data_IF_232859721619
#
_entry.id   IF_232859721619
#
_cell.length_a   1.000
_cell.length_b   1.000
_cell.length_c   1.000
_cell.angle_alpha   90.00
_cell.angle_beta   90.00
_cell.angle_gamma   90.00
#
_symmetry.space_group_name_H-M   'P 1'
#
loop_
_entity.id
_entity.type
_entity.pdbx_description
1 polymer ?
#
# COMPACT_ATOMS: atom_id res chain seq x y z
N UNK A 1 -3.99 21.49 -11.48
CA UNK A 1 -3.57 21.39 -10.12
C UNK A 1 -4.21 21.84 -8.86
N UNK A 2 -4.80 21.86 -7.82
CA UNK A 2 -5.50 23.10 -7.14
C UNK A 2 -4.01 23.68 -6.08
N UNK A 3 -3.75 24.79 -5.88
CA UNK A 3 -2.85 25.24 -4.96
C UNK A 3 -2.89 24.36 -3.68
N UNK A 4 -1.51 24.74 -2.95
CA UNK A 4 -0.91 23.77 -1.98
C UNK A 4 -2.21 25.04 -0.88
N UNK A 5 -2.46 26.67 -0.70
CA UNK A 5 -2.81 27.18 -0.28
C UNK A 5 -4.41 27.19 -0.34
N UNK A 6 -5.33 26.72 -1.33
CA UNK A 6 -6.45 25.96 -1.81
C UNK A 6 -6.48 24.76 -1.02
N UNK A 7 -5.88 23.94 -1.46
CA UNK A 7 -6.08 22.48 -0.23
C UNK A 7 -6.13 22.96 0.95
N UNK A 8 -5.31 23.60 2.01
CA UNK A 8 -5.03 24.06 3.35
C UNK A 8 -6.09 24.57 3.98
N UNK A 9 -6.40 25.65 2.80
CA UNK A 9 -8.04 26.09 3.58
C UNK A 9 -9.15 25.27 3.16
N UNK A 10 -9.03 24.05 2.65
CA UNK A 10 -9.87 23.18 2.78
C UNK A 10 -9.92 22.15 3.48
N UNK A 11 -8.66 21.78 3.83
CA UNK A 11 -8.74 20.72 4.57
C UNK A 11 -8.58 20.83 6.70
N UNK A 12 -8.78 21.78 7.00
CA UNK A 12 -8.88 21.86 8.72
C UNK A 12 -10.38 21.60 8.41
N UNK A 13 -11.59 21.92 8.13
CA UNK A 13 -13.11 21.74 7.91
C UNK A 13 -13.40 20.21 8.06
N UNK A 14 -12.72 18.90 6.66
CA UNK A 14 -12.75 18.16 7.16
C UNK A 14 -12.26 17.09 7.90
N UNK A 15 -11.19 17.58 8.03
CA UNK A 15 -9.96 16.76 9.43
C UNK A 15 -10.59 17.05 10.80
N UNK A 16 -11.68 17.91 10.70
CA UNK A 16 -12.11 17.97 12.09
C UNK A 16 -13.38 16.83 12.37
N UNK A 17 -13.55 16.10 11.17
CA UNK A 17 -14.19 15.08 11.25
C UNK A 17 -13.97 13.70 11.64
N UNK A 18 -12.45 13.95 11.46
CA UNK A 18 -11.65 12.46 12.10
C UNK A 18 -10.98 12.48 12.69
N UNK A 19 -10.90 11.11 13.16
CA UNK A 19 -10.30 10.67 14.67
C UNK A 19 -8.66 10.73 13.98
N UNK A 20 -7.93 11.72 14.00
CA UNK A 20 -6.49 11.67 13.91
C UNK A 20 -5.36 11.23 14.73
N UNK A 21 -4.41 10.48 14.80
CA UNK A 21 -3.51 10.22 15.90
C UNK A 21 -2.54 11.42 16.55
N UNK A 22 -2.14 11.74 17.83
CA UNK A 22 -1.67 12.51 17.84
C UNK A 22 -0.35 13.04 17.45
N UNK A 23 0.06 12.47 16.57
CA UNK A 23 1.52 12.87 16.12
C UNK A 23 1.10 12.98 14.32
N UNK A 24 -0.53 13.15 14.05
CA UNK A 24 -0.90 13.31 12.83
C UNK A 24 -0.52 15.25 12.46
N UNK A 25 0.17 15.40 11.32
CA UNK A 25 0.93 17.03 11.21
C UNK A 25 0.08 16.84 9.42
N UNK A 26 -0.99 17.79 9.52
CA UNK A 26 -1.51 18.56 8.54
C UNK A 26 -0.64 18.74 7.04
N UNK A 27 0.14 19.43 7.63
CA UNK A 27 1.66 20.29 6.62
C UNK A 27 2.03 18.78 6.34
N UNK A 28 2.89 17.70 6.69
CA UNK A 28 3.53 16.59 6.80
C UNK A 28 2.81 16.17 5.53
N UNK A 29 1.49 15.66 5.66
CA UNK A 29 0.31 14.92 5.07
C UNK A 29 0.43 15.73 3.64
N UNK A 30 0.56 16.82 3.84
CA UNK A 30 0.25 17.49 2.16
C UNK A 30 1.16 17.74 1.67
N UNK A 31 2.25 17.97 2.43
CA UNK A 31 3.86 17.92 1.55
C UNK A 31 4.17 16.49 1.04
N UNK A 32 4.13 15.28 1.59
CA UNK A 32 3.95 13.69 1.41
C UNK A 32 3.03 13.91 -0.10
N UNK A 33 1.83 13.97 0.46
CA UNK A 33 1.06 14.01 -0.99
C UNK A 33 1.42 14.76 -2.56
N UNK A 34 1.60 15.38 -2.00
CA UNK A 34 2.42 16.80 -3.67
C UNK A 34 3.70 16.12 -4.28
N UNK A 35 4.79 15.63 -3.15
CA UNK A 35 5.83 15.51 -3.76
C UNK A 35 5.74 13.84 -4.53
N UNK A 36 4.96 12.70 -3.91
CA UNK A 36 4.83 11.77 -3.79
C UNK A 36 3.49 10.88 -5.21
N UNK A 37 1.84 12.17 -4.66
CA UNK A 37 1.06 11.61 -5.34
C UNK A 37 0.22 12.73 -5.60
N UNK A 38 0.39 13.90 -5.85
CA UNK A 38 -0.17 15.21 -6.29
C UNK A 38 -1.97 14.71 -6.78
N UNK A 39 -1.84 13.68 -7.96
CA UNK A 39 -3.09 13.28 -8.40
C UNK A 39 -4.18 12.49 -7.17
N UNK A 40 -3.76 12.11 -6.05
CA UNK A 40 -4.52 11.89 -5.20
C UNK A 40 -5.48 12.71 -4.16
N UNK A 41 -4.50 13.89 -4.43
CA UNK A 41 -4.72 15.47 -4.04
C UNK A 41 -5.60 16.30 -4.44
N UNK A 42 -5.68 16.06 -6.17
CA UNK A 42 -6.38 16.43 -6.84
C UNK A 42 -7.53 15.57 -7.29
N UNK A 43 -7.68 14.29 -7.46
CA UNK A 43 -8.80 13.28 -6.62
C UNK A 43 -9.78 13.89 -5.64
N UNK A 44 -9.16 13.82 -4.17
CA UNK A 44 -9.85 14.75 -3.25
C UNK A 44 -10.27 16.18 -3.42
N UNK A 45 -10.15 16.46 -4.14
CA UNK A 45 -10.53 17.93 -4.01
C UNK A 45 -11.65 17.82 -5.35
N UNK A 46 -11.56 16.98 -6.30
CA UNK A 46 -12.40 16.59 -7.49
C UNK A 46 -13.74 15.83 -6.62
N UNK A 47 -13.69 15.11 -5.30
CA UNK A 47 -14.66 14.88 -4.73
C UNK A 47 -15.19 16.09 -3.73
N UNK A 48 -14.52 16.79 -3.39
CA UNK A 48 -14.85 18.17 -3.00
C UNK A 48 -16.27 18.55 -3.61
N UNK A 49 -16.09 18.99 -4.53
CA UNK A 49 -16.21 19.45 -5.50
C UNK A 49 -17.79 18.84 -5.99
N UNK A 50 -17.45 17.98 -6.33
CA UNK A 50 -18.13 17.03 -6.84
C UNK A 50 -19.37 16.14 -6.15
N UNK A 51 -19.18 15.93 -4.92
CA UNK A 51 -19.96 14.54 -3.96
C UNK A 51 -19.35 15.13 -2.68
N UNK A 52 -19.54 16.00 -2.19
CA UNK A 52 -18.71 17.03 -0.64
C UNK A 52 -19.42 15.93 0.33
N UNK A 53 -20.67 14.84 0.51
CA UNK A 53 -20.93 14.10 1.37
C UNK A 53 -19.87 12.96 1.43
N UNK A 54 -19.34 12.69 0.27
CA UNK A 54 -18.03 11.45 0.61
C UNK A 54 -16.95 11.69 0.53
N UNK A 55 -16.36 13.32 0.45
CA UNK A 55 -15.21 13.96 0.94
C UNK A 55 -14.50 13.45 1.80
N UNK A 56 -15.10 13.21 3.14
CA UNK A 56 -14.30 13.26 4.34
C UNK A 56 -13.99 11.70 4.81
N UNK A 57 -14.76 10.60 3.76
CA UNK A 57 -14.23 9.28 3.66
C UNK A 57 -13.07 8.66 2.84
N UNK A 58 -13.42 9.59 1.57
CA UNK A 58 -12.26 9.94 0.66
C UNK A 58 -11.15 9.94 1.70
N UNK A 59 -11.17 11.79 1.91
CA UNK A 59 -9.78 12.46 2.90
C UNK A 59 -9.30 11.43 3.96
N UNK A 60 -10.16 10.16 4.74
CA UNK A 60 -9.76 9.51 5.67
C UNK A 60 -9.16 8.10 5.27
N UNK A 61 -9.39 7.62 4.11
CA UNK A 61 -8.56 6.87 3.40
C UNK A 61 -7.12 6.92 3.47
N UNK A 62 -7.53 8.45 2.45
CA UNK A 62 -5.70 9.11 2.20
C UNK A 62 -5.36 8.84 4.13
N UNK A 63 -5.57 9.58 5.01
CA UNK A 63 -5.16 9.87 6.56
C UNK A 63 -4.68 8.47 6.61
N UNK A 64 -5.30 7.29 6.80
CA UNK A 64 -5.36 5.59 7.08
C UNK A 64 -3.97 5.36 6.24
N UNK A 65 -4.06 6.09 5.13
CA UNK A 65 -2.88 5.17 4.28
C UNK A 65 -1.32 5.90 4.88
N UNK A 66 -1.26 7.23 4.91
CA UNK A 66 -0.28 8.13 5.01
C UNK A 66 0.14 7.49 6.74
N UNK A 67 -0.68 7.47 7.39
CA UNK A 67 -0.47 7.15 9.10
C UNK A 67 0.27 5.97 9.15
N UNK A 68 -0.92 4.58 8.41
CA UNK A 68 0.12 3.38 8.04
C UNK A 68 1.62 3.82 7.95
N UNK A 69 1.77 4.28 6.89
CA UNK A 69 3.50 4.33 6.28
C UNK A 69 4.10 4.99 7.23
N UNK A 70 3.76 6.19 8.01
CA UNK A 70 4.77 6.68 8.86
C UNK A 70 4.90 5.74 10.03
N UNK A 71 3.97 4.96 10.29
CA UNK A 71 4.19 4.08 11.43
C UNK A 71 5.15 3.02 11.36
N UNK A 72 4.58 2.11 9.85
CA UNK A 72 6.13 1.31 8.82
C UNK A 72 7.61 2.22 9.34
N UNK A 73 7.16 3.28 9.15
CA UNK A 73 8.77 4.18 8.45
C UNK A 73 10.01 4.22 9.89
N UNK A 74 9.00 4.22 11.48
CA UNK A 74 9.98 3.86 12.34
C UNK A 74 9.99 2.52 12.96
N UNK A 75 8.98 1.84 12.80
CA UNK A 75 9.24 0.19 13.23
C UNK A 75 10.13 -0.72 12.33
N UNK A 76 10.17 -0.64 11.08
CA UNK A 76 10.62 -1.07 10.48
C UNK A 76 10.69 -0.94 9.16
N UNK A 77 11.96 -0.19 8.79
CA UNK A 77 12.49 0.31 7.53
C UNK A 77 12.51 0.10 6.51
N UNK A 78 13.05 -1.26 6.22
CA UNK A 78 12.60 -1.68 5.25
C UNK A 78 11.11 -1.95 4.53
N UNK A 79 10.27 -2.76 5.45
CA UNK A 79 9.18 -2.87 4.85
C UNK A 79 8.34 -1.25 4.53
N UNK A 80 9.28 -0.29 5.12
CA UNK A 80 8.37 1.14 4.94
C UNK A 80 8.79 1.45 3.05
N UNK A 81 10.27 0.86 2.96
CA UNK A 81 10.84 1.47 1.63
C UNK A 81 10.08 0.66 0.76
N UNK A 82 9.56 -0.57 1.02
CA UNK A 82 9.30 -1.62 0.25
C UNK A 82 7.45 -0.83 -0.27
N UNK A 83 6.66 -0.98 0.96
CA UNK A 83 5.43 -0.14 0.95
C UNK A 83 4.92 1.06 0.24
N UNK A 84 6.42 1.84 0.79
CA UNK A 84 6.17 3.91 -0.64
C UNK A 84 6.98 3.05 -1.77
N UNK A 85 7.53 2.16 -2.37
CA UNK A 85 7.63 2.06 -3.68
C UNK A 85 6.98 1.37 -4.18
N UNK A 86 6.18 0.72 -3.59
CA UNK A 86 4.95 -0.23 -4.04
C UNK A 86 3.19 0.53 -4.07
N UNK A 87 3.29 1.49 -3.36
CA UNK A 87 2.80 2.70 -3.39
C UNK A 87 2.84 3.70 -4.64
N UNK A 88 3.51 3.97 -5.38
CA UNK A 88 4.33 4.61 -6.18
C UNK A 88 4.03 4.00 -7.23
N UNK A 89 4.44 2.80 -7.22
CA UNK A 89 3.82 2.14 -9.08
C UNK A 89 2.87 1.83 -8.99
N UNK A 90 1.66 1.63 -8.10
CA UNK A 90 0.38 1.46 -8.13
C UNK A 90 -0.46 2.76 -8.71
N UNK A 91 -0.03 3.62 -8.02
CA UNK A 91 0.00 4.97 -8.75
C UNK A 91 0.07 5.53 -10.08
N UNK A 92 1.48 5.23 -10.28
CA UNK A 92 2.16 5.08 -11.66
C UNK A 92 1.31 3.96 -13.47
N UNK A 93 1.05 3.32 -12.55
CA UNK A 93 -0.23 2.30 -13.26
C UNK A 93 -1.49 3.15 -13.22
N UNK A 94 -1.62 3.70 -12.43
CA UNK A 94 -3.38 4.38 -11.94
C UNK A 94 -3.57 5.49 -13.35
N UNK A 95 -2.35 6.26 -13.28
CA UNK A 95 -2.24 7.43 -14.09
C UNK A 95 -2.21 7.00 -15.52
N UNK A 96 -1.37 5.97 -15.29
CA UNK A 96 -0.66 6.10 -17.40
C UNK A 96 -2.65 4.93 -17.83
N UNK A 97 -3.59 4.39 -16.81
CA UNK A 97 -4.52 4.08 -17.04
C UNK A 97 -5.56 5.23 -17.56
N UNK A 98 -5.64 6.14 -16.77
CA UNK A 98 -6.44 7.15 -16.84
C UNK A 98 -5.95 8.16 -18.39
N UNK A 99 -4.65 8.01 -18.27
CA UNK A 99 -4.24 8.82 -19.46
C UNK A 99 -5.05 7.68 -20.94
N UNK A 100 -4.76 6.60 -20.84
CA UNK A 100 -5.31 5.44 -21.79
C UNK A 100 -6.48 5.96 -21.97
N UNK A 101 -7.76 6.10 -20.88
CA UNK A 101 -9.04 5.93 -21.21
C UNK A 101 -9.18 7.29 -21.45
N UNK A 102 -8.19 8.27 -21.60
CA UNK A 102 -8.73 9.73 -21.66
C UNK A 102 -8.27 9.80 -23.28
N UNK A 103 -7.15 9.44 -23.96
CA UNK A 103 -6.25 9.35 -25.05
C UNK A 103 -7.97 8.52 -25.92
N UNK A 104 -8.38 7.34 -25.76
CA UNK A 104 -9.17 6.39 -26.13
C UNK A 104 -10.49 7.36 -26.75
N UNK A 105 -10.71 7.76 -25.45
CA UNK A 105 -12.35 8.48 -25.68
C UNK A 105 -12.38 9.98 -26.27
N UNK A 106 -10.83 10.03 -26.41
CA UNK A 106 -10.68 11.23 -27.35
C UNK A 106 -10.20 11.14 -28.87
N UNK A 107 -9.96 9.86 -29.17
CA UNK A 107 -10.11 9.41 -30.07
C UNK A 107 -11.33 8.30 -30.51
N UNK A 108 -12.36 8.46 -29.85
CA UNK A 108 -13.48 7.97 -30.65
C UNK A 108 -14.20 8.96 -31.56
N UNK A 109 -14.25 8.26 -32.99
CA UNK A 109 -15.26 8.69 -33.85
C UNK A 109 -13.98 9.27 -34.73
N UNK A 110 -13.01 9.04 -34.66
CA UNK A 110 -11.87 10.19 -34.93
C UNK A 110 -10.73 8.85 -36.34
N UNK A 111 -10.65 9.13 -37.45
CA UNK A 111 -9.64 8.17 -38.02
C UNK A 111 -8.25 7.83 -37.83
N UNK A 112 -7.74 6.69 -38.22
CA UNK A 112 -6.09 7.02 -37.74
C UNK A 112 -5.24 7.72 -38.45
N UNK A 113 -6.11 8.04 -39.31
CA UNK A 113 -5.10 9.10 -41.14
C UNK A 113 -5.36 10.40 -39.90
N UNK A 114 -6.49 10.96 -39.45
CA UNK A 114 -6.38 11.93 -38.74
C UNK A 114 -5.85 12.84 -37.70
N UNK A 115 -5.21 11.54 -36.80
CA UNK A 115 -4.58 11.56 -35.67
C UNK A 115 -3.87 10.71 -34.70
N UNK A 116 -2.33 10.29 -36.29
CA UNK A 116 -1.72 8.94 -36.34
C UNK A 116 -0.77 8.94 -35.12
N UNK A 117 -0.63 10.22 -34.38
CA UNK A 117 0.50 10.87 -33.38
C UNK A 117 -0.59 10.45 -32.13
N UNK A 118 -1.84 10.85 -32.10
CA UNK A 118 -2.42 10.06 -30.53
C UNK A 118 -2.60 8.96 -30.91
N UNK A 119 -2.81 7.89 -31.95
CA UNK A 119 -2.90 6.51 -32.15
C UNK A 119 -1.38 5.75 -31.56
N UNK A 120 -0.44 6.50 -31.79
CA UNK A 120 0.65 5.77 -31.85
C UNK A 120 0.63 5.91 -30.26
N UNK A 121 0.81 6.93 -29.85
CA UNK A 121 0.91 7.55 -28.08
C UNK A 121 0.37 6.58 -27.27
N UNK A 122 -1.60 5.94 -28.10
CA UNK A 122 -2.13 5.35 -27.01
C UNK A 122 -1.79 4.12 -26.90
N UNK A 123 -1.14 4.01 -28.10
CA UNK A 123 -0.53 2.17 -28.69
C UNK A 123 0.60 1.78 -27.80
N UNK A 124 1.97 2.73 -27.25
CA UNK A 124 2.58 3.02 -26.68
C UNK A 124 2.40 2.65 -25.18
N UNK A 125 1.48 3.83 -24.90
CA UNK A 125 0.88 3.53 -23.15
C UNK A 125 0.30 2.24 -23.21
N UNK A 126 -1.05 1.68 -23.80
CA UNK A 126 -1.44 0.45 -23.62
C UNK A 126 0.03 -0.85 -23.54
N UNK A 127 1.25 -0.21 -24.19
CA UNK A 127 2.04 -1.64 -23.98
C UNK A 127 3.32 -1.04 -22.97
N UNK A 128 3.15 -0.11 -22.47
CA UNK A 128 3.87 0.31 -20.95
C UNK A 128 2.91 -0.34 -20.01
N UNK A 129 1.79 0.29 -20.43
CA UNK A 129 0.97 -0.09 -18.76
C UNK A 129 0.79 -1.96 -18.95
N UNK A 130 0.84 -2.35 -20.12
CA UNK A 130 0.64 -4.07 -19.80
C UNK A 130 2.14 -4.67 -19.37
N UNK A 131 3.37 -4.01 -19.50
CA UNK A 131 4.62 -4.04 -19.22
C UNK A 131 4.53 -3.75 -17.75
N UNK A 132 4.07 -2.73 -17.26
CA UNK A 132 4.17 -2.65 -15.85
C UNK A 132 2.91 -3.39 -14.67
N UNK A 133 2.36 -4.21 -15.11
CA UNK A 133 1.17 -5.13 -14.87
C UNK A 133 1.74 -6.51 -14.88
N UNK A 134 2.84 -6.68 -15.85
CA UNK A 134 3.42 -7.85 -15.66
C UNK A 134 4.56 -8.18 -14.82
N UNK A 135 5.33 -6.74 -14.59
CA UNK A 135 6.51 -6.75 -13.90
C UNK A 135 5.92 -6.32 -11.82
N UNK A 136 4.77 -6.02 -11.90
CA UNK A 136 4.35 -6.25 -10.70
C UNK A 136 3.87 -7.45 -10.63
N UNK A 137 3.21 -8.04 -11.24
CA UNK A 137 2.70 -9.59 -11.47
C UNK A 137 3.61 -10.45 -11.39
N UNK A 138 4.94 -10.49 -11.64
CA UNK A 138 6.06 -11.30 -11.61
C UNK A 138 6.80 -11.27 -9.96
N UNK A 139 6.96 -9.80 -9.64
CA UNK A 139 7.48 -9.31 -8.07
C UNK A 139 6.89 -9.71 -6.99
N UNK A 140 5.03 -9.80 -7.03
CA UNK A 140 4.21 -10.66 -6.15
C UNK A 140 4.26 -11.99 -6.45
N UNK A 141 4.16 -12.69 -7.45
CA UNK A 141 4.78 -14.24 -7.64
C UNK A 141 5.96 -14.40 -6.73
N UNK A 142 7.12 -13.64 -6.74
CA UNK A 142 8.39 -14.37 -6.31
C UNK A 142 8.48 -13.60 -4.93
N UNK A 143 7.51 -12.58 -4.37
CA UNK A 143 7.54 -12.55 -2.77
C UNK A 143 6.55 -13.43 -2.17
N UNK A 144 5.65 -13.89 -2.67
CA UNK A 144 4.71 -15.28 -2.70
C UNK A 144 5.74 -16.28 -2.41
N UNK A 145 6.71 -16.62 -2.96
CA UNK A 145 7.42 -17.98 -2.91
C UNK A 145 8.28 -17.60 -2.00
N UNK A 146 8.83 -16.39 -1.61
CA UNK A 146 9.70 -16.44 -1.11
C UNK A 146 8.95 -16.40 1.09
N UNK A 147 7.77 -15.99 0.42
CA UNK A 147 6.95 -16.05 2.62
C UNK A 147 6.51 -17.38 2.39
N UNK A 148 6.16 -18.46 1.51
CA UNK A 148 5.77 -19.39 1.42
C UNK A 148 6.95 -19.99 2.16
N UNK A 149 8.09 -20.08 1.31
CA UNK A 149 9.10 -21.00 1.79
C UNK A 149 9.72 -20.36 3.63
N UNK A 150 9.83 -19.31 3.49
CA UNK A 150 9.94 -19.16 5.04
C UNK A 150 8.92 -19.49 6.03
N UNK A 151 7.34 -19.79 5.62
CA UNK A 151 6.52 -19.97 6.44
C UNK A 151 6.92 -21.78 6.61
N UNK A 152 7.37 -22.09 5.23
CA UNK A 152 7.34 -23.89 5.46
C UNK A 152 8.67 -24.09 6.22
N UNK A 153 9.45 -22.75 6.64
CA UNK A 153 10.98 -23.71 7.56
C UNK A 153 10.73 -23.14 8.83
N UNK A 154 10.05 -22.24 9.28
CA UNK A 154 9.16 -22.20 10.51
C UNK A 154 8.61 -23.52 10.98
N UNK A 155 7.50 -23.67 10.27
CA UNK A 155 6.93 -24.59 10.30
C UNK A 155 7.32 -25.91 10.53
N UNK A 156 8.87 -26.48 10.01
CA UNK A 156 9.51 -27.41 9.98
C UNK A 156 10.08 -27.49 11.49
N UNK A 157 10.86 -26.29 11.79
CA UNK A 157 10.83 -25.92 12.93
C UNK A 157 10.06 -26.30 14.30
N UNK A 158 9.51 -25.73 14.06
CA UNK A 158 8.09 -26.19 15.15
C UNK A 158 7.76 -27.74 15.04
N UNK A 159 8.00 -28.58 14.27
CA UNK A 159 7.73 -30.05 14.14
C UNK A 159 8.62 -30.45 14.90
N UNK A 160 10.20 -30.26 14.42
CA UNK A 160 11.05 -30.88 15.35
C UNK A 160 11.15 -30.22 16.76
N UNK A 161 10.37 -29.12 17.41
CA UNK A 161 10.21 -28.54 18.69
C UNK A 161 9.35 -29.55 19.23
N UNK A 162 8.27 -29.84 18.62
CA UNK A 162 7.52 -31.09 19.15
C UNK A 162 7.95 -32.46 19.19
N UNK A 163 8.58 -32.85 18.57
CA UNK A 163 8.67 -34.09 18.08
C UNK A 163 10.26 -34.05 19.23
N UNK A 164 11.16 -33.49 19.70
CA UNK A 164 12.18 -32.93 20.47
C UNK A 164 11.58 -33.22 22.17
N UNK A 165 10.21 -32.33 22.46
CA UNK A 165 9.53 -32.34 23.43
C UNK A 165 9.01 -33.61 23.75
N UNK A 166 8.35 -34.22 22.63
CA UNK A 166 7.59 -35.50 23.11
C UNK A 166 9.25 -36.70 22.98
N UNK A 167 9.76 -36.64 22.55
CA UNK A 167 11.09 -37.43 23.28
C UNK A 167 11.79 -36.95 24.46
N UNK A 168 11.70 -35.81 25.25
CA UNK A 168 11.80 -34.84 26.08
C UNK A 168 11.14 -35.34 27.33
N UNK A 169 9.73 -35.70 27.15
CA UNK A 169 8.67 -36.23 27.47
C UNK A 169 8.55 -36.24 29.31
N UNK A 170 9.58 -37.48 29.63
CA UNK A 170 9.57 -38.47 30.91
C UNK A 170 10.84 -37.09 31.94
N UNK A 171 11.80 -36.54 30.93
CA UNK A 171 12.78 -36.04 31.86
C UNK A 171 11.84 -34.47 32.27
N UNK A 172 11.31 -33.71 31.05
CA UNK A 172 10.11 -32.25 31.54
C UNK A 172 9.32 -33.09 32.21
N UNK A 173 8.47 -34.63 32.63
CA UNK A 173 7.36 -34.68 33.31
C UNK A 173 8.36 -34.79 35.30
N UNK A 174 9.21 -35.22 35.14
CA UNK A 174 10.26 -35.91 36.06
C UNK A 174 10.82 -34.32 36.81
N UNK A 175 11.33 -33.45 36.40
CA UNK A 175 11.43 -32.09 36.22
C UNK A 175 10.89 -31.28 37.38
N UNK A 176 9.06 -31.20 36.45
CA UNK A 176 7.82 -30.58 36.94
C UNK A 176 7.92 -31.21 38.15
N UNK A 177 7.89 -32.65 38.32
CA UNK A 177 7.54 -33.25 39.69
C UNK A 177 8.10 -32.60 41.18
N UNK A 178 10.04 -32.75 40.35
CA UNK A 178 11.13 -32.41 41.62
C UNK A 178 10.69 -30.74 41.72
N UNK A 179 10.13 -29.92 40.86
CA UNK A 179 9.83 -28.84 40.85
C UNK A 179 8.92 -27.73 41.88
N UNK A 180 7.72 -29.12 41.88
CA UNK A 180 6.21 -29.07 42.42
C UNK A 180 6.37 -29.49 43.82
N UNK A 181 7.04 -30.61 43.92
CA UNK A 181 7.46 -31.72 45.55
C UNK A 181 8.63 -31.66 46.26
N UNK A 182 9.72 -30.72 45.81
CA UNK A 182 11.00 -30.47 45.95
C UNK A 182 11.36 -32.40 46.52
N UNK A 183 11.01 -33.22 45.83
CA UNK A 183 11.22 -34.43 46.16
C UNK A 183 11.82 -35.21 44.90
N UNK A 184 12.77 -36.12 44.96
CA UNK A 184 13.00 -36.92 43.50
C UNK A 184 11.56 -37.51 43.55
N UNK A 185 11.89 -37.92 42.08
CA UNK A 185 11.00 -38.89 41.50
C UNK A 185 11.00 -40.28 41.63
#
# INVERSE_FOLDING_TARGET
MPDKAELAGQLPTYLQTLKLSENFSPDRFLTFYQEYAPELLQEWHQVCLNSPETASQHLQQLVLGYEELQALKQSNPSVYAWRAKRFQQELKTRLLAKEIKKLDAELQNKSVTEQTDKFLQLHQNKQKLKKMLEDDFQARQQEQQIEMKRLETEMNMLKMLLEEREANKDNIIQEKYRKLTNLDW
#
